data_IF_753763201938
#
_entry.id   IF_753763201938
#
_cell.length_a   1.000
_cell.length_b   1.000
_cell.length_c   1.000
_cell.angle_alpha   90.00
_cell.angle_beta   90.00
_cell.angle_gamma   90.00
#
_symmetry.space_group_name_H-M   'P 1'
#
loop_
_entity.id
_entity.type
_entity.pdbx_description
1 polymer ?
#
# COMPACT_ATOMS: atom_id res chain seq x y z
N UNK A 1 -14.98 -10.97 -3.07
CA UNK A 1 -14.51 -9.74 -2.35
C UNK A 1 -15.38 -8.84 -1.36
N UNK A 2 -16.10 -8.15 -1.95
CA UNK A 2 -16.97 -7.10 -0.85
C UNK A 2 -17.90 -8.02 -0.25
N UNK A 3 -18.23 -8.70 -0.63
CA UNK A 3 -19.26 -9.58 0.79
C UNK A 3 -18.60 -10.17 1.51
N UNK A 4 -17.11 -10.47 1.58
CA UNK A 4 -16.74 -11.02 2.10
C UNK A 4 -16.33 -10.21 3.04
N UNK A 5 -15.54 -8.98 2.38
CA UNK A 5 -15.25 -7.92 3.35
C UNK A 5 -16.57 -7.28 4.40
N UNK A 6 -17.50 -7.29 3.72
CA UNK A 6 -18.48 -6.54 4.42
C UNK A 6 -19.05 -6.98 5.78
N UNK A 7 -19.44 -8.64 5.38
CA UNK A 7 -20.08 -9.78 6.13
C UNK A 7 -19.58 -10.87 7.07
N UNK A 8 -18.61 -11.30 6.77
CA UNK A 8 -17.80 -12.12 7.39
C UNK A 8 -16.69 -11.87 8.20
N UNK A 9 -15.73 -11.01 7.43
CA UNK A 9 -14.85 -10.21 8.44
C UNK A 9 -14.92 -9.56 10.09
N UNK A 10 -16.12 -9.15 10.18
CA UNK A 10 -16.80 -8.47 11.27
C UNK A 10 -16.91 -9.61 12.71
N UNK A 11 -17.68 -10.57 12.23
CA UNK A 11 -18.00 -12.00 12.75
C UNK A 11 -17.00 -12.88 13.09
N UNK A 12 -15.64 -12.71 12.67
CA UNK A 12 -14.80 -13.56 12.72
C UNK A 12 -13.77 -13.48 14.33
N UNK A 13 -13.01 -14.81 14.67
CA UNK A 13 -12.50 -15.39 15.35
C UNK A 13 -10.82 -14.17 15.11
N UNK A 14 -10.50 -13.15 16.01
CA UNK A 14 -8.69 -12.92 15.83
C UNK A 14 -8.08 -13.17 15.12
N UNK A 15 -7.60 -14.26 14.87
CA UNK A 15 -6.91 -15.11 14.34
C UNK A 15 -7.09 -15.15 12.62
N UNK A 16 -8.84 -15.90 12.55
CA UNK A 16 -9.37 -15.72 11.76
C UNK A 16 -9.34 -14.76 10.93
N UNK A 17 -9.99 -13.68 11.46
CA UNK A 17 -10.11 -12.29 10.73
C UNK A 17 -8.39 -11.81 10.12
N UNK A 18 -7.48 -11.84 10.89
CA UNK A 18 -6.25 -11.34 9.90
C UNK A 18 -5.88 -12.35 8.91
N UNK A 19 -6.40 -13.76 8.46
CA UNK A 19 -5.83 -14.11 7.86
C UNK A 19 -6.74 -14.06 6.23
N UNK A 20 -8.03 -13.90 6.68
CA UNK A 20 -9.35 -13.42 6.09
C UNK A 20 -8.43 -12.06 5.27
N UNK A 21 -8.38 -11.42 5.86
CA UNK A 21 -8.20 -10.17 5.58
C UNK A 21 -6.98 -9.65 4.53
N UNK A 22 -5.72 -10.46 4.99
CA UNK A 22 -4.72 -10.95 4.41
C UNK A 22 -4.80 -10.78 2.89
N UNK A 23 -5.70 -12.61 2.77
CA UNK A 23 -5.96 -12.98 1.68
C UNK A 23 -6.92 -12.33 0.64
N UNK A 24 -7.64 -11.72 0.98
CA UNK A 24 -8.51 -10.52 0.82
C UNK A 24 -7.79 -9.54 0.44
N UNK A 25 -7.10 -8.64 0.90
CA UNK A 25 -5.51 -7.87 0.40
C UNK A 25 -4.73 -8.35 -0.58
N UNK A 26 -3.82 -9.53 -0.89
CA UNK A 26 -3.29 -10.40 -2.00
C UNK A 26 -4.51 -10.63 -2.53
N UNK A 27 -5.86 -11.09 -3.40
CA UNK A 27 -6.61 -10.79 -4.44
C UNK A 27 -6.59 -9.42 -4.92
N UNK A 28 -7.11 -8.21 -4.00
CA UNK A 28 -6.42 -6.79 -4.08
C UNK A 28 -5.25 -6.38 -4.81
N UNK A 29 -4.25 -6.72 -4.33
CA UNK A 29 -3.10 -6.78 -4.97
C UNK A 29 -2.86 -7.33 -6.44
N UNK A 30 -3.45 -8.57 -6.31
CA UNK A 30 -3.10 -8.94 -8.07
C UNK A 30 -3.92 -8.48 -8.95
N UNK A 31 -5.42 -7.72 -8.89
CA UNK A 31 -5.84 -7.14 -9.37
C UNK A 31 -5.10 -5.87 -9.90
N UNK A 32 -4.77 -5.17 -8.66
CA UNK A 32 -4.53 -3.71 -8.98
C UNK A 32 -2.68 -4.37 -9.57
N UNK A 33 -2.37 -5.03 -9.46
CA UNK A 33 -1.21 -5.45 -10.36
C UNK A 33 -1.37 -5.71 -11.65
N UNK A 34 -2.21 -6.66 -12.18
CA UNK A 34 -3.11 -6.27 -13.54
C UNK A 34 -2.82 -5.26 -14.31
N UNK A 35 -4.16 -4.69 -13.40
CA UNK A 35 -4.43 -3.18 -13.86
C UNK A 35 -3.21 -2.14 -14.05
N UNK A 36 -2.17 -2.19 -13.41
CA UNK A 36 -0.76 -1.38 -14.20
C UNK A 36 -0.31 -1.78 -14.89
N UNK A 37 -0.03 -3.71 -14.90
CA UNK A 37 0.45 -4.27 -16.26
C UNK A 37 -0.09 -3.95 -17.67
N UNK A 38 -1.84 -3.74 -17.73
CA UNK A 38 -2.62 -2.98 -18.36
C UNK A 38 -2.40 -1.79 -19.15
N UNK A 39 -2.13 -0.87 -18.24
CA UNK A 39 -1.73 0.73 -18.35
C UNK A 39 -0.66 0.74 -19.27
N UNK A 40 0.62 -0.22 -18.38
CA UNK A 40 1.80 0.45 -18.66
C UNK A 40 2.35 -0.08 -20.50
N UNK A 41 1.80 -1.33 -20.17
CA UNK A 41 1.86 -2.13 -21.56
C UNK A 41 1.05 -1.57 -22.82
N UNK A 42 0.01 -0.64 -22.27
CA UNK A 42 -0.79 -0.55 -23.57
C UNK A 42 0.19 0.94 -24.06
N UNK A 43 1.05 0.44 -25.16
CA UNK A 43 1.50 2.01 -25.91
C UNK A 43 0.62 3.15 -26.42
N UNK A 44 -1.12 3.20 -26.71
CA UNK A 44 -1.83 3.49 -27.12
C UNK A 44 -2.14 4.46 -26.11
N UNK A 45 -2.30 4.42 -24.89
CA UNK A 45 -3.18 4.57 -23.99
C UNK A 45 -1.37 6.12 -23.17
N UNK A 46 -0.15 5.30 -23.17
CA UNK A 46 0.66 5.52 -22.58
C UNK A 46 1.00 6.97 -24.06
N UNK A 47 1.18 6.93 -24.55
CA UNK A 47 1.20 7.64 -25.64
C UNK A 47 0.11 8.76 -25.63
N UNK A 48 -1.09 8.60 -25.43
CA UNK A 48 -2.00 9.69 -25.21
C UNK A 48 -1.95 10.82 -23.87
N UNK A 49 -1.34 9.45 -22.74
CA UNK A 49 -1.14 10.04 -21.21
C UNK A 49 -0.27 11.53 -21.79
N UNK A 50 1.29 10.85 -22.33
CA UNK A 50 2.23 11.20 -22.78
C UNK A 50 1.82 12.80 -23.23
N UNK A 51 1.28 13.30 -24.54
CA UNK A 51 0.69 13.84 -25.18
C UNK A 51 -0.33 14.69 -24.78
N UNK A 52 -1.03 14.23 -23.50
CA UNK A 52 -1.92 14.84 -22.72
C UNK A 52 -1.54 16.37 -22.07
N UNK A 53 -0.25 15.76 -21.51
CA UNK A 53 1.01 16.73 -20.22
C UNK A 53 0.10 17.57 -19.31
N UNK A 54 -0.35 16.09 -18.67
CA UNK A 54 -0.84 16.25 -17.35
C UNK A 54 0.35 16.81 -16.37
N UNK A 55 -0.10 17.81 -15.61
CA UNK A 55 1.02 18.55 -14.72
C UNK A 55 1.17 17.60 -13.31
N UNK A 56 0.65 16.58 -13.15
CA UNK A 56 0.49 15.73 -11.84
C UNK A 56 -0.15 14.48 -11.81
N UNK A 57 0.22 13.37 -10.99
CA UNK A 57 -0.33 12.11 -10.84
C UNK A 57 -0.75 12.07 -9.54
N UNK A 58 -2.20 11.90 -9.58
CA UNK A 58 -2.63 11.83 -7.87
C UNK A 58 -3.17 9.81 -8.08
N UNK A 59 -2.25 9.80 -6.57
CA UNK A 59 -2.10 8.53 -6.46
C UNK A 59 -2.57 7.82 -5.15
N UNK A 60 -3.42 6.54 -4.73
CA UNK A 60 -3.35 6.40 -3.51
C UNK A 60 -2.25 5.09 -2.93
N UNK A 61 -1.14 4.99 -1.97
CA UNK A 61 -0.30 4.43 -2.34
C UNK A 61 -0.72 2.85 -1.58
N UNK A 62 -2.19 2.62 -1.27
CA UNK A 62 -2.55 1.57 -1.67
C UNK A 62 -2.79 0.34 -2.77
N UNK A 63 -1.68 0.94 -4.03
CA UNK A 63 -1.76 0.39 -5.65
C UNK A 63 -0.44 1.12 -5.96
N UNK A 64 0.56 0.28 -5.29
CA UNK A 64 1.92 0.73 -6.51
C UNK A 64 2.01 1.02 -7.70
N UNK A 65 1.06 1.42 -8.47
CA UNK A 65 1.09 1.58 -9.86
C UNK A 65 1.37 3.33 -10.22
N UNK A 66 0.91 4.32 -8.97
CA UNK A 66 1.48 5.70 -8.95
C UNK A 66 2.82 6.19 -9.72
N UNK A 67 3.78 5.32 -8.71
CA UNK A 67 5.39 5.87 -8.46
C UNK A 67 5.80 5.18 -10.20
N UNK A 68 5.07 3.86 -10.49
CA UNK A 68 5.65 3.57 -11.54
C UNK A 68 5.56 4.45 -13.28
N UNK A 69 4.13 5.08 -13.05
CA UNK A 69 3.72 5.94 -14.11
C UNK A 69 4.66 7.28 -13.50
N UNK A 70 4.98 7.90 -12.84
CA UNK A 70 5.26 8.67 -12.40
C UNK A 70 6.82 8.75 -12.94
N UNK A 71 7.65 7.55 -12.93
CA UNK A 71 8.63 7.56 -13.54
C UNK A 71 8.79 7.15 -14.96
N UNK A 72 7.53 6.41 -15.61
CA UNK A 72 7.65 6.67 -16.84
C UNK A 72 6.95 7.64 -17.46
N UNK A 73 6.22 8.60 -16.52
CA UNK A 73 5.82 9.69 -17.63
C UNK A 73 6.59 10.63 -16.87
N UNK A 74 7.61 10.91 -16.14
CA UNK A 74 8.65 11.66 -15.83
C UNK A 74 7.54 13.25 -15.16
N UNK A 75 6.24 12.27 -14.34
CA UNK A 75 5.30 13.89 -14.00
C UNK A 75 5.21 13.41 -12.22
N UNK A 76 5.23 15.01 -11.78
CA UNK A 76 5.39 14.88 -10.63
C UNK A 76 4.31 13.70 -9.90
N UNK A 77 4.54 13.04 -8.52
CA UNK A 77 3.29 12.15 -7.77
C UNK A 77 2.75 13.15 -6.56
N UNK A 78 1.29 12.82 -6.41
CA UNK A 78 1.07 13.34 -5.39
C UNK A 78 0.15 12.14 -4.24
N UNK A 79 0.34 11.53 -3.74
CA UNK A 79 -0.60 10.64 -2.75
C UNK A 79 -1.40 11.11 -2.12
N UNK A 80 -2.52 10.56 -2.58
CA UNK A 80 -4.25 10.68 -1.75
C UNK A 80 -4.61 9.99 -0.59
N UNK A 81 -3.53 8.83 -0.08
CA UNK A 81 -3.39 7.91 0.99
C UNK A 81 -4.02 8.76 2.34
N UNK A 82 -5.02 8.18 2.79
CA UNK A 82 -5.25 8.19 4.40
C UNK A 82 -5.29 7.31 5.30
N UNK A 83 -5.06 5.87 4.92
CA UNK A 83 -4.35 4.96 5.97
C UNK A 83 -4.10 4.01 5.07
N UNK A 84 -2.83 2.69 5.78
CA UNK A 84 -2.81 1.73 5.42
C UNK A 84 -3.07 0.72 6.51
N UNK A 85 -3.30 -0.54 6.04
CA UNK A 85 -3.23 -1.54 6.99
C UNK A 85 -2.05 -1.69 7.87
N UNK A 86 -2.41 -1.47 9.16
CA UNK A 86 -1.00 -1.44 10.31
C UNK A 86 0.41 0.25 10.46
N UNK A 87 -0.59 0.56 9.11
CA UNK A 87 0.54 2.01 8.88
C UNK A 87 1.53 1.33 7.71
N UNK A 88 1.62 -0.23 7.43
CA UNK A 88 2.70 -0.16 6.14
C UNK A 88 3.65 0.58 5.32
N UNK A 89 2.48 1.69 4.81
CA UNK A 89 3.56 2.40 3.92
C UNK A 89 4.06 3.32 4.12
N UNK A 90 3.05 4.24 5.23
CA UNK A 90 3.48 5.37 6.15
C UNK A 90 4.55 5.51 6.78
N UNK A 91 5.43 4.13 7.10
CA UNK A 91 6.29 3.83 8.23
C UNK A 91 7.48 3.03 6.13
N UNK A 92 6.98 2.70 5.66
CA UNK A 92 8.40 1.65 4.78
C UNK A 92 8.44 3.04 3.70
N UNK A 93 7.53 3.62 2.94
CA UNK A 93 7.51 4.63 1.95
C UNK A 93 7.62 6.18 2.29
N UNK A 94 6.69 6.69 3.34
CA UNK A 94 6.57 7.86 3.85
C UNK A 94 7.42 7.96 5.10
N UNK A 95 8.24 6.97 5.89
CA UNK A 95 8.94 7.30 6.60
C UNK A 95 8.63 8.09 8.22
N UNK A 96 7.41 7.64 8.35
CA UNK A 96 6.29 8.16 9.49
C UNK A 96 6.61 7.31 10.48
N UNK A 97 6.67 7.56 11.50
CA UNK A 97 6.72 7.15 13.18
C UNK A 97 5.23 7.38 13.84
N UNK A 98 4.49 5.89 14.36
CA UNK A 98 3.83 5.84 14.83
C UNK A 98 3.82 4.89 16.11
N UNK A 99 4.01 5.82 17.01
CA UNK A 99 4.47 5.14 18.54
C UNK A 99 2.93 4.59 18.97
N UNK A 100 3.33 3.10 19.57
CA UNK A 100 2.11 2.68 20.01
C UNK A 100 1.40 2.20 21.24
N UNK A 101 2.16 3.61 21.91
CA UNK A 101 1.45 3.90 23.49
C UNK A 101 0.90 4.70 23.22
N UNK A 102 0.13 5.58 21.84
CA UNK A 102 -0.52 6.51 21.59
C UNK A 102 -1.62 6.78 20.74
N UNK A 103 -1.00 5.97 19.37
CA UNK A 103 -1.41 5.43 17.96
C UNK A 103 -2.03 4.41 18.35
N UNK A 104 -3.67 4.42 18.01
CA UNK A 104 -4.24 3.08 17.65
C UNK A 104 -3.74 2.50 16.37
N UNK A 105 -3.34 1.50 16.29
CA UNK A 105 -3.21 0.26 14.94
C UNK A 105 -4.46 0.89 13.99
N UNK A 106 -4.35 1.15 12.79
CA UNK A 106 -5.51 0.83 11.89
C UNK A 106 -6.27 -0.62 11.57
N UNK A 107 -7.22 -0.26 11.86
CA UNK A 107 -8.00 -1.69 11.82
C UNK A 107 -8.46 -2.33 12.90
N UNK A 108 -7.36 -2.36 14.04
CA UNK A 108 -7.36 -2.27 15.65
C UNK A 108 -8.78 -2.08 16.44
N UNK A 109 -9.47 -1.67 15.68
CA UNK A 109 -10.84 -0.27 16.52
C UNK A 109 -10.72 0.12 17.80
N UNK A 110 -9.25 0.36 17.99
CA UNK A 110 -9.01 1.00 19.38
C UNK A 110 -8.97 2.74 19.14
N UNK A 111 -9.54 3.60 19.68
CA UNK A 111 -9.28 4.99 19.52
C UNK A 111 -7.73 5.46 20.39
N UNK A 112 -8.39 6.97 20.05
CA UNK A 112 -6.72 7.58 20.72
C UNK A 112 -6.93 7.95 22.24
N UNK A 113 -7.98 7.37 22.97
CA UNK A 113 -7.78 7.33 24.41
C UNK A 113 -7.57 5.69 24.85
N UNK A 114 -7.09 5.37 25.13
CA UNK A 114 -6.40 3.93 25.48
C UNK A 114 -6.75 3.38 26.76
N UNK A 115 -6.94 2.87 27.38
CA UNK A 115 -6.48 2.35 28.56
C UNK A 115 -5.32 1.32 28.74
N UNK A 116 -4.78 1.00 29.63
CA UNK A 116 -3.17 0.34 29.84
C UNK A 116 -3.39 -0.93 29.28
N UNK A 117 -4.37 -1.52 29.35
CA UNK A 117 -4.82 -2.50 28.86
C UNK A 117 -4.74 -2.77 26.96
N UNK A 118 -5.58 -1.99 26.61
CA UNK A 118 -5.80 -1.29 25.16
C UNK A 118 -4.68 -1.05 24.93
N UNK A 119 -3.77 -0.41 25.22
CA UNK A 119 -1.96 -0.17 25.03
C UNK A 119 -1.48 -1.29 24.52
N UNK A 120 -1.54 -2.37 25.87
CA UNK A 120 -1.11 -3.70 25.99
C UNK A 120 -1.66 -4.96 24.10
N UNK A 121 -2.57 -4.73 23.71
CA UNK A 121 -3.60 -5.21 22.97
C UNK A 121 -2.71 -4.31 21.41
N UNK A 122 -2.67 -2.94 21.27
CA UNK A 122 -2.25 -2.23 20.63
C UNK A 122 -0.94 -2.26 19.89
N UNK A 123 0.15 -2.99 21.11
CA UNK A 123 1.28 -3.44 20.34
C UNK A 123 1.07 -4.83 20.31
N UNK A 124 0.35 -5.86 20.64
CA UNK A 124 0.33 -7.72 19.94
C UNK A 124 -0.64 -6.81 18.38
N UNK A 125 -0.89 -5.69 17.75
CA UNK A 125 -1.64 -5.62 16.73
C UNK A 125 -0.31 -5.03 15.95
N UNK A 126 0.69 -4.32 16.65
CA UNK A 126 1.71 -3.40 15.75
C UNK A 126 2.94 -4.41 15.54
N UNK A 127 2.73 -5.80 16.22
CA UNK A 127 3.86 -7.12 16.14
C UNK A 127 3.59 -7.50 14.74
N UNK A 128 2.03 -8.06 15.15
CA UNK A 128 0.94 -9.02 13.68
C UNK A 128 1.59 -7.95 12.47
N UNK A 129 1.15 -6.73 12.54
CA UNK A 129 1.32 -6.03 11.06
C UNK A 129 2.70 -5.94 11.05
N UNK A 130 3.82 -5.48 11.74
CA UNK A 130 5.23 -5.79 11.38
C UNK A 130 5.85 -6.82 10.91
N UNK A 131 5.27 -8.23 11.16
CA UNK A 131 6.00 -9.14 11.20
C UNK A 131 4.94 -10.50 10.49
N UNK A 132 3.53 -10.78 11.10
CA UNK A 132 3.06 -11.54 10.38
C UNK A 132 2.16 -11.38 9.28
N UNK A 133 1.99 -10.17 8.89
CA UNK A 133 1.13 -9.79 8.14
C UNK A 133 1.57 -8.94 7.10
N UNK A 134 1.02 -9.85 6.12
CA UNK A 134 1.51 -9.23 4.51
C UNK A 134 0.70 -8.85 4.03
N UNK A 135 0.62 -7.27 3.30
CA UNK A 135 -0.04 -6.39 2.95
C UNK A 135 -0.02 -6.89 1.30
N UNK A 136 0.87 -7.16 0.71
CA UNK A 136 1.07 -7.37 -0.49
C UNK A 136 1.78 -8.76 -0.86
N UNK A 137 1.91 -8.72 -1.75
CA UNK A 137 2.68 -10.32 -2.32
C UNK A 137 4.34 -9.10 -2.82
N UNK A 138 4.76 -8.93 -1.84
CA UNK A 138 6.14 -8.38 -2.29
C UNK A 138 6.95 -8.95 -3.47
N UNK A 139 7.33 -9.89 -3.34
CA UNK A 139 7.65 -10.49 -4.41
C UNK A 139 7.56 -10.44 -5.97
N UNK A 140 5.67 -10.82 -5.69
CA UNK A 140 5.11 -9.91 -7.37
C UNK A 140 5.08 -9.10 -8.12
N UNK A 141 5.50 -7.83 -6.51
CA UNK A 141 5.89 -6.49 -7.30
C UNK A 141 7.10 -6.38 -7.54
N UNK A 142 7.95 -7.20 -7.01
CA UNK A 142 9.40 -7.04 -6.84
C UNK A 142 9.79 -7.22 -8.53
N UNK A 143 9.13 -8.52 -9.31
CA UNK A 143 9.32 -8.79 -10.11
C UNK A 143 8.65 -8.24 -11.38
N UNK A 144 7.69 -7.54 -11.27
CA UNK A 144 6.70 -6.31 -12.39
C UNK A 144 7.84 -5.63 -12.49
N UNK A 145 7.95 -4.75 -11.12
CA UNK A 145 8.71 -3.66 -11.08
C UNK A 145 10.17 -3.65 -12.57
N UNK A 146 10.89 -5.24 -11.72
CA UNK A 146 11.85 -5.25 -12.43
C UNK A 146 11.62 -5.53 -14.05
N UNK A 147 10.89 -5.84 -14.39
CA UNK A 147 10.05 -6.29 -15.86
C UNK A 147 9.95 -5.02 -16.28
N UNK A 148 9.22 -3.89 -15.50
CA UNK A 148 9.07 -3.07 -16.27
C UNK A 148 10.13 -1.78 -16.41
N UNK A 149 10.98 -1.72 -15.63
CA UNK A 149 12.44 -0.92 -15.54
C UNK A 149 13.56 -1.35 -15.84
N UNK A 150 13.99 -2.77 -15.97
CA UNK A 150 14.90 -3.26 -15.88
C UNK A 150 16.22 -3.43 -15.17
N UNK A 151 15.76 -3.21 -13.58
CA UNK A 151 16.57 -3.15 -12.46
C UNK A 151 16.25 -3.43 -11.43
N UNK A 152 16.71 -4.95 -10.82
CA UNK A 152 16.70 -5.53 -9.39
C UNK A 152 16.76 -4.78 -8.21
N UNK A 153 15.59 -4.33 -7.98
CA UNK A 153 15.97 -3.45 -6.23
C UNK A 153 14.45 -3.50 -5.79
N UNK A 154 15.10 -3.94 -4.30
CA UNK A 154 13.38 -4.49 -3.27
C UNK A 154 12.53 -2.91 -3.55
N UNK A 155 11.09 -3.38 -3.55
CA UNK A 155 10.33 -2.35 -3.72
C UNK A 155 9.94 -1.31 -3.23
N UNK A 156 10.06 -1.47 -1.99
CA UNK A 156 10.37 -0.55 -0.69
C UNK A 156 11.23 0.37 -0.28
N UNK A 157 12.22 0.14 -1.51
CA UNK A 157 13.74 0.67 -1.14
C UNK A 157 13.29 2.11 -2.26
N UNK A 158 12.90 1.16 -3.41
CA UNK A 158 12.56 1.64 -4.78
C UNK A 158 10.84 2.83 -4.48
N UNK A 159 10.16 2.73 -3.70
CA UNK A 159 8.87 3.42 -3.55
C UNK A 159 9.47 4.70 -2.61
N UNK A 160 10.16 4.25 -1.50
CA UNK A 160 11.02 5.02 -1.21
C UNK A 160 11.71 6.36 -2.14
N UNK A 161 12.75 5.38 -3.14
CA UNK A 161 13.51 7.10 -4.03
C UNK A 161 12.57 7.30 -4.94
N UNK A 162 10.90 7.10 -5.51
CA UNK A 162 10.18 7.15 -6.36
C UNK A 162 9.65 8.33 -5.64
N UNK A 163 9.62 8.16 -4.35
CA UNK A 163 8.63 9.47 -4.03
C UNK A 163 9.79 10.55 -3.52
N UNK A 164 10.88 10.49 -3.25
CA UNK A 164 11.76 11.31 -2.74
C UNK A 164 11.78 12.09 -4.19
N UNK A 165 12.34 11.50 -5.11
CA UNK A 165 12.29 12.44 -6.84
C UNK A 165 11.25 12.83 -7.43
N UNK A 166 9.93 12.29 -7.23
CA UNK A 166 8.37 12.71 -7.63
C UNK A 166 7.56 13.40 -6.43
N UNK A 167 7.79 13.03 -5.43
CA UNK A 167 6.47 13.72 -4.15
C UNK A 167 7.09 15.20 -4.07
N UNK A 168 5.67 15.76 -4.43
CA UNK A 168 5.50 17.50 -4.19
C UNK A 168 4.92 17.62 -3.35
N UNK A 169 5.64 17.81 -1.95
CA UNK A 169 5.43 18.16 -0.23
C UNK A 169 4.11 16.68 -0.18
#
# INVERSE_FOLDING_TARGET
>A
MLDMWIYNLPRDRFWTYFSQMQEILWKFSDCLQKLCEDVVLNRKLMTKLQESRFDVILADTIGPCGELLAELLRIPLVYSLRFSPGYAFEKQSGGLSFPPSYVPVILSELSDQMTFMERVKNMIYVLDFDFWFQTYNEKSWDQFYSEVLGSMEIYWQRTRQLRAKYSTV
#
